data_IF_104488589003
#
_entry.id   IF_104488589003
#
_cell.length_a   1.000
_cell.length_b   1.000
_cell.length_c   1.000
_cell.angle_alpha   90.00
_cell.angle_beta   90.00
_cell.angle_gamma   90.00
#
_symmetry.space_group_name_H-M   'P 1'
#
loop_
_entity.id
_entity.type
_entity.pdbx_description
1 polymer ?
#
# COMPACT_ATOMS: atom_id res chain seq x y z
N UNK A 1 -30.80 -6.86 -41.22
CA UNK A 1 -30.86 -6.91 -39.56
C UNK A 1 -31.31 -8.30 -38.69
N UNK A 2 -30.10 -9.08 -38.75
CA UNK A 2 -30.68 -10.09 -38.06
C UNK A 2 -30.52 -9.87 -36.28
N UNK A 3 -31.70 -10.02 -35.43
CA UNK A 3 -31.70 -9.35 -33.96
C UNK A 3 -30.61 -10.49 -33.02
N UNK A 4 -29.70 -9.81 -32.62
CA UNK A 4 -28.85 -10.10 -31.88
C UNK A 4 -29.38 -11.28 -30.63
N UNK A 5 -29.38 -12.35 -30.20
CA UNK A 5 -30.29 -12.90 -28.96
C UNK A 5 -29.68 -12.34 -27.82
N UNK A 6 -30.40 -11.82 -26.92
CA UNK A 6 -29.55 -11.60 -25.14
C UNK A 6 -29.12 -13.12 -24.60
N UNK A 7 -27.73 -13.15 -24.95
CA UNK A 7 -27.05 -14.12 -24.33
C UNK A 7 -27.71 -13.95 -22.68
N UNK A 8 -28.19 -15.50 -22.38
CA UNK A 8 -28.53 -15.53 -20.70
C UNK A 8 -28.05 -15.78 -20.28
N UNK A 9 -27.67 -14.43 -19.19
CA UNK A 9 -26.52 -14.64 -18.31
C UNK A 9 -26.85 -15.80 -17.72
N UNK A 10 -25.77 -16.48 -17.89
CA UNK A 10 -25.95 -18.21 -16.81
C UNK A 10 -26.03 -17.26 -15.01
N UNK A 11 -26.98 -17.58 -14.35
CA UNK A 11 -26.79 -17.21 -13.03
C UNK A 11 -26.28 -17.94 -12.27
N UNK A 12 -25.12 -16.84 -11.79
CA UNK A 12 -24.21 -17.80 -10.71
C UNK A 12 -25.10 -18.49 -9.28
N UNK A 13 -24.69 -19.98 -9.40
CA UNK A 13 -25.33 -20.84 -8.58
C UNK A 13 -25.22 -20.39 -6.82
N UNK A 14 -25.73 -20.23 -6.20
CA UNK A 14 -25.90 -19.97 -4.77
C UNK A 14 -24.83 -20.46 -4.14
N UNK A 15 -24.27 -21.03 -3.94
CA UNK A 15 -22.75 -21.68 -3.55
C UNK A 15 -21.40 -20.79 -4.29
N UNK A 16 -21.44 -20.67 -5.12
CA UNK A 16 -20.92 -19.81 -5.69
C UNK A 16 -21.06 -18.47 -5.24
N UNK A 17 -21.62 -18.06 -5.31
CA UNK A 17 -22.47 -16.41 -4.61
C UNK A 17 -21.73 -16.34 -3.32
N UNK A 18 -22.11 -17.85 -2.76
CA UNK A 18 -21.47 -17.28 -0.87
C UNK A 18 -19.96 -17.47 -1.03
N UNK A 19 -19.62 -18.00 -1.83
CA UNK A 19 -17.85 -18.17 -2.31
C UNK A 19 -17.33 -16.92 -2.09
N UNK A 20 -17.98 -16.01 -3.07
CA UNK A 20 -18.02 -14.31 -3.32
C UNK A 20 -17.65 -13.60 -1.91
N UNK A 21 -18.96 -13.65 -1.34
CA UNK A 21 -19.53 -12.87 -0.48
C UNK A 21 -17.83 -13.24 1.13
N UNK A 22 -17.89 -14.55 1.16
CA UNK A 22 -16.70 -15.04 1.76
C UNK A 22 -15.35 -14.51 1.12
N UNK A 23 -14.98 -14.60 0.34
CA UNK A 23 -13.72 -14.31 -0.71
C UNK A 23 -14.11 -12.12 -0.84
N UNK A 24 -15.20 -11.28 -1.04
CA UNK A 24 -15.00 -10.30 -0.86
C UNK A 24 -14.87 -9.91 1.00
N UNK A 25 -15.49 -10.80 1.93
CA UNK A 25 -15.06 -10.12 3.06
C UNK A 25 -13.83 -10.14 3.58
N UNK A 26 -13.05 -11.42 3.37
CA UNK A 26 -11.69 -12.02 3.34
C UNK A 26 -10.34 -10.97 2.49
N UNK A 27 -11.01 -10.24 1.57
CA UNK A 27 -10.64 -9.45 0.63
C UNK A 27 -10.22 -8.13 1.41
N UNK A 28 -11.48 -7.58 1.70
CA UNK A 28 -12.04 -6.15 2.95
C UNK A 28 -10.96 -6.41 3.74
N UNK A 29 -10.63 -7.63 4.52
CA UNK A 29 -9.84 -7.67 5.49
C UNK A 29 -8.71 -7.54 5.57
N UNK A 30 -8.17 -8.26 4.34
CA UNK A 30 -6.78 -8.04 3.74
C UNK A 30 -6.12 -6.41 3.63
N UNK A 31 -7.24 -6.13 3.05
CA UNK A 31 -6.81 -4.31 2.16
C UNK A 31 -6.59 -3.59 4.05
N UNK A 32 -7.99 -4.08 4.84
CA UNK A 32 -7.40 -3.13 6.31
C UNK A 32 -6.14 -3.37 6.83
N UNK A 33 -6.01 -4.40 6.78
CA UNK A 33 -4.62 -5.34 7.10
C UNK A 33 -3.00 -4.68 6.50
N UNK A 34 -3.20 -4.75 5.19
CA UNK A 34 -2.25 -3.98 4.67
C UNK A 34 -2.22 -2.28 4.77
N UNK A 35 -3.59 -1.64 5.12
CA UNK A 35 -3.24 -0.46 5.09
C UNK A 35 -3.01 0.00 6.70
N UNK A 36 -3.42 -0.76 7.45
CA UNK A 36 -2.91 -1.01 9.11
C UNK A 36 -1.48 -0.77 9.03
N UNK A 37 -0.73 -1.72 8.36
CA UNK A 37 0.91 -1.96 8.47
C UNK A 37 1.43 -0.69 7.91
N UNK A 38 0.83 -0.25 6.74
CA UNK A 38 1.36 0.79 6.16
C UNK A 38 1.52 2.15 6.75
N UNK A 39 0.10 2.11 7.38
CA UNK A 39 -0.08 3.46 8.67
C UNK A 39 0.91 3.38 9.65
N UNK A 40 0.92 2.52 10.23
CA UNK A 40 2.24 2.03 11.46
C UNK A 40 3.40 2.35 10.82
N UNK A 41 3.89 2.32 9.77
CA UNK A 41 5.21 2.95 9.10
C UNK A 41 5.18 4.13 8.96
N UNK A 42 4.14 4.77 8.56
CA UNK A 42 4.38 6.44 7.95
C UNK A 42 4.24 6.88 9.73
N UNK A 43 3.25 6.28 10.65
CA UNK A 43 3.45 7.02 11.74
C UNK A 43 4.84 6.96 12.52
N UNK A 44 4.91 5.93 11.96
CA UNK A 44 6.74 6.03 12.99
C UNK A 44 7.97 6.88 12.25
N UNK A 45 7.56 7.16 11.16
CA UNK A 45 8.25 7.69 10.16
C UNK A 45 7.67 9.58 10.30
N UNK A 46 6.86 9.86 10.58
CA UNK A 46 5.93 10.74 10.77
C UNK A 46 6.23 11.37 12.58
N UNK A 47 7.13 10.70 13.31
CA UNK A 47 6.40 10.87 14.86
C UNK A 47 7.41 12.10 15.29
N UNK A 48 8.78 12.53 14.59
CA UNK A 48 9.65 13.68 15.30
C UNK A 48 8.53 15.00 14.34
N UNK A 49 7.30 15.17 14.08
CA UNK A 49 7.04 15.91 12.86
C UNK A 49 5.58 16.29 13.15
N UNK A 50 4.83 14.86 13.14
CA UNK A 50 2.87 14.84 14.28
C UNK A 50 3.30 14.63 14.79
N UNK A 51 1.74 14.14 15.89
CA UNK A 51 1.26 13.56 16.49
C UNK A 51 0.35 12.86 16.02
N UNK A 52 0.12 11.33 16.41
CA UNK A 52 -0.37 10.44 16.27
C UNK A 52 -1.71 10.02 15.32
N UNK A 53 -2.11 11.47 16.08
CA UNK A 53 -3.68 11.42 15.57
C UNK A 53 -3.77 11.52 13.75
N UNK A 54 -2.87 12.83 13.81
CA UNK A 54 -2.53 13.69 12.66
C UNK A 54 -1.73 13.09 11.53
N UNK A 55 -0.81 12.09 12.15
CA UNK A 55 -0.40 11.42 11.07
C UNK A 55 -0.94 10.17 10.59
N UNK A 56 -1.89 9.47 11.58
CA UNK A 56 -2.64 8.66 10.55
C UNK A 56 -3.99 9.35 9.82
N UNK A 57 -4.64 10.55 10.31
CA UNK A 57 -5.67 11.32 9.67
C UNK A 57 -4.66 11.30 7.96
N UNK A 58 -3.73 12.45 7.80
CA UNK A 58 -2.91 12.61 6.96
C UNK A 58 -2.79 11.32 5.81
N UNK A 59 -2.20 9.97 6.51
CA UNK A 59 -2.07 8.12 5.46
C UNK A 59 -3.43 8.38 5.01
N UNK A 60 -4.60 8.68 5.88
CA UNK A 60 -5.87 8.08 5.43
C UNK A 60 -5.98 9.14 4.31
N UNK A 61 -5.83 10.35 4.45
CA UNK A 61 -6.25 11.39 3.39
C UNK A 61 -5.69 10.91 2.16
N UNK A 62 -4.05 11.26 2.02
CA UNK A 62 -2.93 10.68 0.83
C UNK A 62 -3.45 9.44 0.44
N UNK A 63 -4.09 8.52 0.62
CA UNK A 63 -4.47 6.95 0.30
C UNK A 63 -6.12 6.98 -0.36
N UNK A 64 -7.19 8.65 0.20
CA UNK A 64 -8.11 8.20 -0.03
C UNK A 64 -9.15 6.84 0.60
N UNK A 65 -8.29 6.82 1.89
CA UNK A 65 -9.08 5.34 2.66
C UNK A 65 -10.40 6.14 3.08
N UNK A 66 -11.49 5.56 3.13
CA UNK A 66 -12.90 6.06 3.87
C UNK A 66 -13.71 5.30 4.61
N UNK A 67 -14.22 5.75 5.32
CA UNK A 67 -15.18 4.93 6.01
C UNK A 67 -16.01 3.78 5.40
N UNK A 68 -16.01 2.65 5.83
CA UNK A 68 -15.93 2.23 7.31
C UNK A 68 -14.61 1.87 7.39
N UNK A 69 -13.53 1.39 6.72
CA UNK A 69 -12.10 1.15 6.09
C UNK A 69 -11.38 1.75 6.75
N UNK A 70 -11.41 3.02 7.10
CA UNK A 70 -10.93 4.17 7.61
C UNK A 70 -10.73 3.90 9.29
N UNK A 71 -11.92 3.85 10.26
CA UNK A 71 -12.35 3.47 11.78
C UNK A 71 -11.58 2.05 11.56
N UNK A 72 -11.50 0.82 10.69
CA UNK A 72 -10.66 -0.01 11.49
C UNK A 72 -9.25 -0.31 10.96
N UNK A 73 -9.15 0.75 10.32
CA UNK A 73 -7.27 1.12 10.34
C UNK A 73 -6.86 1.81 11.54
N UNK A 74 -7.64 2.65 11.65
CA UNK A 74 -7.17 3.71 12.99
C UNK A 74 -7.06 2.43 14.21
N UNK A 75 -8.37 1.81 14.55
CA UNK A 75 -8.22 0.72 15.21
C UNK A 75 -7.37 0.10 15.66
N UNK A 76 -6.94 -0.66 14.01
CA UNK A 76 -5.47 -1.59 14.33
C UNK A 76 -4.37 -0.57 14.71
N UNK A 77 -4.08 0.16 14.27
CA UNK A 77 -2.86 1.11 14.31
C UNK A 77 -3.03 1.40 15.65
N UNK A 78 -3.86 1.80 16.21
CA UNK A 78 -4.10 1.95 17.65
C UNK A 78 -3.28 0.85 18.95
N UNK A 79 -4.34 -0.54 18.21
CA UNK A 79 -3.70 -1.80 18.72
C UNK A 79 -2.03 -2.04 18.82
N UNK A 80 -1.78 -1.76 17.16
CA UNK A 80 -0.53 -2.11 16.88
C UNK A 80 0.43 -1.22 18.12
N UNK A 81 0.44 0.07 18.03
CA UNK A 81 1.33 0.54 19.03
C UNK A 81 1.22 0.40 20.52
N UNK A 82 0.09 -0.16 20.97
CA UNK A 82 -0.05 -0.67 22.46
C UNK A 82 0.93 -1.90 22.22
N UNK A 83 0.71 -2.95 21.61
CA UNK A 83 1.89 -3.74 21.46
C UNK A 83 3.35 -3.29 21.72
N UNK A 84 3.35 -2.58 20.68
CA UNK A 84 4.89 -1.88 20.35
C UNK A 84 5.53 -1.15 21.81
N UNK A 85 4.57 -0.47 22.67
CA UNK A 85 5.17 -0.13 23.74
C UNK A 85 5.09 -1.18 24.69
N UNK A 86 4.48 -1.99 25.01
CA UNK A 86 4.70 -3.23 25.78
C UNK A 86 5.60 -4.07 25.65
N UNK A 87 6.09 -4.53 24.21
CA UNK A 87 7.26 -5.26 24.08
C UNK A 87 8.49 -4.50 23.82
N UNK A 88 8.40 -3.16 24.54
CA UNK A 88 9.90 -2.14 24.71
C UNK A 88 9.91 -2.09 26.57
N UNK A 89 9.00 -2.28 27.08
CA UNK A 89 8.92 -2.09 28.18
C UNK A 89 9.42 -3.64 29.30
N UNK A 90 9.47 -4.82 28.38
CA UNK A 90 9.46 -5.99 28.60
C UNK A 90 11.29 -5.99 28.13
N UNK A 91 12.16 -5.53 27.56
CA UNK A 91 13.40 -4.94 27.34
C UNK A 91 13.83 -4.49 28.76
N UNK A 92 15.16 -4.92 29.22
CA UNK A 92 16.19 -4.38 30.26
C UNK A 92 16.67 -3.23 29.62
N UNK A 93 16.57 -1.79 30.24
CA UNK A 93 17.07 -0.49 29.20
C UNK A 93 18.34 -0.78 29.41
N UNK A 94 19.14 -0.60 28.04
CA UNK A 94 20.61 -0.14 27.99
C UNK A 94 20.74 1.30 28.84
N UNK A 95 21.48 1.64 29.33
CA UNK A 95 21.86 2.19 30.26
C UNK A 95 22.47 3.58 29.13
N UNK A 96 22.06 5.15 29.63
CA UNK A 96 23.01 6.30 29.58
C UNK A 96 24.23 6.22 28.68
N UNK A 97 24.20 6.96 27.77
CA UNK A 97 24.83 7.95 27.46
C UNK A 97 24.38 9.56 26.81
N UNK A 98 24.52 10.15 27.53
CA UNK A 98 25.35 11.31 28.04
C UNK A 98 24.43 12.67 28.63
N UNK A 99 25.63 12.71 30.32
CA UNK A 99 26.10 13.84 30.55
C UNK A 99 27.09 14.99 29.96
N UNK A 100 26.50 16.18 30.28
CA UNK A 100 27.55 17.71 30.46
C UNK A 100 27.99 18.50 29.32
N UNK A 101 27.52 19.50 29.06
CA UNK A 101 28.37 20.75 29.33
C UNK A 101 28.95 21.65 27.87
N UNK A 102 28.77 22.63 28.26
CA UNK A 102 29.77 23.82 27.83
C UNK A 102 29.41 24.40 26.10
N UNK A 103 28.88 25.63 26.34
CA UNK A 103 29.13 26.81 25.97
C UNK A 103 28.75 28.16 25.75
N UNK A 104 28.79 28.66 27.11
CA UNK A 104 28.30 29.96 26.92
C UNK A 104 28.83 31.44 26.13
N UNK A 105 28.67 31.23 24.98
CA UNK A 105 28.90 32.59 24.09
C UNK A 105 27.88 32.94 23.27
N UNK A 106 26.82 32.81 23.05
CA UNK A 106 25.70 33.09 22.10
C UNK A 106 24.98 34.18 22.21
N UNK A 107 25.12 35.23 22.80
CA UNK A 107 24.14 36.68 23.11
C UNK A 107 24.05 37.68 22.23
N UNK A 108 25.27 37.61 21.35
CA UNK A 108 25.49 39.04 20.35
C UNK A 108 25.66 38.71 18.76
N UNK A 109 25.35 37.27 18.50
CA UNK A 109 25.43 36.71 16.92
C UNK A 109 24.24 36.52 16.42
N UNK A 110 23.02 37.18 17.38
CA UNK A 110 21.70 36.85 16.80
C UNK A 110 21.20 37.64 15.80
N UNK A 111 22.06 39.04 15.54
CA UNK A 111 21.34 39.94 14.38
C UNK A 111 22.09 39.98 13.14
N UNK A 112 22.85 38.64 12.14
CA UNK A 112 23.64 38.30 11.31
C UNK A 112 22.84 37.86 10.47
N UNK A 113 22.69 38.46 9.17
CA UNK A 113 21.35 38.46 8.03
C UNK A 113 22.03 37.30 7.52
N UNK A 114 23.13 36.68 7.78
CA UNK A 114 23.68 35.43 6.33
C UNK A 114 23.27 34.30 7.79
N UNK A 115 23.07 34.43 9.09
CA UNK A 115 23.12 33.25 9.16
C UNK A 115 21.59 33.17 9.69
N UNK A 116 20.78 34.24 9.88
CA UNK A 116 18.85 34.27 9.60
C UNK A 116 18.89 33.03 8.22
N UNK A 117 19.47 33.80 6.98
CA UNK A 117 19.29 33.32 5.79
C UNK A 117 19.71 32.08 5.30
N UNK A 118 20.72 31.40 5.83
CA UNK A 118 21.18 29.88 6.41
C UNK A 118 19.90 29.02 7.39
N UNK A 119 19.81 29.68 8.01
CA UNK A 119 18.67 29.14 9.20
C UNK A 119 17.57 28.70 8.22
N UNK A 120 16.77 29.42 7.55
CA UNK A 120 15.41 29.64 6.85
C UNK A 120 15.97 28.45 5.53
N UNK A 121 16.84 29.09 5.17
CA UNK A 121 17.39 27.51 3.66
C UNK A 121 17.58 26.13 4.46
N UNK A 122 18.04 26.16 5.51
CA UNK A 122 17.85 24.75 6.39
C UNK A 122 16.44 24.24 6.64
N UNK A 123 15.28 25.16 7.23
CA UNK A 123 14.28 24.84 7.55
C UNK A 123 12.98 24.79 6.25
N UNK A 124 13.54 25.16 5.08
CA UNK A 124 13.25 24.59 3.94
C UNK A 124 13.54 23.29 3.12
N UNK A 125 15.00 23.24 3.40
CA UNK A 125 15.53 21.68 3.32
C UNK A 125 14.81 21.00 3.85
N UNK A 126 14.71 20.96 4.86
CA UNK A 126 14.32 19.77 6.24
C UNK A 126 12.19 19.52 5.55
N UNK A 127 11.58 20.82 5.45
CA UNK A 127 10.25 20.61 4.69
C UNK A 127 10.34 20.04 3.42
N UNK A 128 11.10 20.14 2.43
CA UNK A 128 11.22 19.59 1.19
C UNK A 128 11.17 17.87 1.05
N UNK A 129 12.99 17.49 2.69
CA UNK A 129 12.71 16.31 2.82
C UNK A 129 11.49 15.53 3.43
N UNK A 130 11.02 16.25 4.34
CA UNK A 130 9.11 15.40 4.99
C UNK A 130 8.34 14.99 3.50
N UNK A 131 8.18 16.31 2.73
CA UNK A 131 7.16 16.24 1.64
C UNK A 131 7.72 14.54 0.66
N UNK A 132 9.14 14.84 0.46
CA UNK A 132 9.58 13.62 0.02
C UNK A 132 9.64 12.44 0.29
N UNK A 133 9.41 12.28 1.58
CA UNK A 133 9.89 11.15 2.80
C UNK A 133 7.89 10.94 2.56
N UNK A 134 6.70 11.51 2.78
CA UNK A 134 5.53 11.38 2.53
C UNK A 134 5.46 10.61 1.32
N UNK A 135 5.54 11.59 0.30
CA UNK A 135 5.64 11.26 -0.97
C UNK A 135 5.96 9.50 -1.41
N UNK A 136 7.17 9.07 -0.65
CA UNK A 136 7.44 8.02 -1.22
C UNK A 136 7.03 7.11 -0.19
N UNK A 137 6.62 7.04 1.11
CA UNK A 137 5.86 6.28 2.25
C UNK A 137 4.15 6.24 1.72
N UNK A 138 3.55 7.16 1.12
CA UNK A 138 2.25 7.06 0.40
C UNK A 138 2.51 6.27 -1.28
N UNK A 139 3.58 6.19 -1.70
CA UNK A 139 3.95 5.85 -3.02
C UNK A 139 3.89 4.15 -2.59
N UNK A 140 4.98 3.89 -1.52
CA UNK A 140 5.28 2.25 -1.26
C UNK A 140 3.63 1.82 -0.53
N UNK A 141 3.29 2.65 -0.20
CA UNK A 141 2.12 2.26 0.22
C UNK A 141 0.74 1.91 -0.80
N UNK A 142 0.62 2.44 -1.54
CA UNK A 142 -0.03 2.57 -2.98
C UNK A 142 -0.01 1.28 -3.61
N UNK A 143 1.42 0.85 -3.57
CA UNK A 143 1.87 -0.58 -4.26
C UNK A 143 1.89 -1.70 -3.22
N UNK A 144 1.83 -1.46 -2.28
CA UNK A 144 1.17 -2.61 -1.31
C UNK A 144 -0.57 -2.89 -1.33
N UNK A 145 -1.15 -1.96 -1.53
CA UNK A 145 -2.63 -1.95 -1.60
C UNK A 145 -3.20 -2.47 -3.18
N UNK A 146 -2.23 -2.43 -4.23
CA UNK A 146 -2.09 -2.38 -5.43
C UNK A 146 -2.05 -3.74 -5.60
N UNK A 147 -1.01 -4.54 -4.76
CA UNK A 147 -0.50 -5.88 -4.57
C UNK A 147 -1.44 -6.61 -4.10
N UNK A 148 -1.90 -6.05 -2.66
CA UNK A 148 -3.40 -6.71 -2.22
C UNK A 148 -4.14 -6.75 -2.97
N UNK A 149 -4.76 -6.11 -3.68
CA UNK A 149 -5.98 -5.96 -4.91
C UNK A 149 -5.66 -7.29 -5.97
N UNK A 150 -4.51 -6.98 -6.25
CA UNK A 150 -4.04 -8.18 -7.22
C UNK A 150 -4.02 -9.76 -6.50
N UNK A 151 -3.61 -9.81 -5.80
CA UNK A 151 -3.74 -10.83 -4.98
C UNK A 151 -5.26 -11.31 -4.91
N UNK A 152 -6.00 -10.52 -4.76
CA UNK A 152 -7.55 -10.67 -4.16
C UNK A 152 -8.30 -11.13 -5.46
N UNK A 153 -8.20 -10.56 -6.72
CA UNK A 153 -8.51 -10.02 -7.66
C UNK A 153 -8.13 -11.58 -8.53
N UNK A 154 -7.37 -12.95 -8.39
CA UNK A 154 -7.19 -13.63 -9.14
C UNK A 154 -7.60 -14.82 -8.38
N UNK A 155 -7.84 -14.52 -6.54
CA UNK A 155 -8.93 -16.10 -5.99
C UNK A 155 -10.25 -15.73 -6.26
N UNK A 156 -10.53 -14.57 -6.87
CA UNK A 156 -11.77 -13.95 -7.20
C UNK A 156 -12.35 -14.59 -8.78
N UNK A 157 -11.10 -14.35 -9.71
CA UNK A 157 -11.42 -15.26 -11.10
C UNK A 157 -11.27 -16.29 -11.06
N UNK A 158 -10.79 -17.19 -10.49
CA UNK A 158 -10.60 -18.61 -9.97
C UNK A 158 -11.88 -19.26 -9.10
N UNK A 159 -12.62 -18.43 -8.35
CA UNK A 159 -13.96 -18.73 -8.06
C UNK A 159 -15.20 -18.24 -9.13
N UNK A 160 -14.83 -17.72 -9.89
CA UNK A 160 -15.81 -17.70 -11.02
C UNK A 160 -15.43 -18.29 -12.56
N UNK A 161 -14.71 -19.48 -12.63
CA UNK A 161 -13.99 -19.93 -13.54
C UNK A 161 -15.42 -21.29 -13.79
N UNK A 162 -15.65 -20.99 -15.29
CA UNK A 162 -16.60 -21.63 -15.43
C UNK A 162 -17.66 -20.80 -15.71
N UNK A 163 -17.79 -19.72 -15.36
CA UNK A 163 -19.05 -19.24 -15.10
C UNK A 163 -18.60 -17.67 -16.38
N UNK A 164 -17.89 -16.82 -15.77
CA UNK A 164 -17.26 -15.91 -16.86
C UNK A 164 -16.23 -16.24 -17.23
N UNK A 165 -15.79 -15.18 -17.97
CA UNK A 165 -14.12 -14.78 -18.77
C UNK A 165 -13.74 -14.26 -17.53
N UNK A 166 -11.97 -14.24 -17.45
CA UNK A 166 -11.31 -14.06 -16.97
C UNK A 166 -11.14 -12.60 -16.51
N UNK A 167 -11.40 -11.36 -17.80
CA UNK A 167 -11.01 -10.39 -17.53
C UNK A 167 -12.30 -9.65 -17.13
N UNK A 168 -13.81 -10.31 -17.44
CA UNK A 168 -15.07 -10.12 -16.69
C UNK A 168 -14.97 -10.50 -15.60
N UNK A 169 -14.50 -11.18 -14.98
CA UNK A 169 -14.39 -11.56 -13.19
C UNK A 169 -13.90 -10.46 -12.81
N UNK A 170 -11.99 -10.53 -13.01
CA UNK A 170 -11.52 -8.98 -12.56
C UNK A 170 -12.38 -7.81 -12.57
N UNK A 171 -13.29 -7.76 -13.49
CA UNK A 171 -14.10 -6.46 -13.64
C UNK A 171 -15.12 -6.54 -12.50
N UNK A 172 -15.89 -7.88 -12.05
CA UNK A 172 -15.99 -7.68 -10.97
C UNK A 172 -15.54 -7.25 -9.87
N UNK A 173 -14.85 -8.10 -9.65
CA UNK A 173 -14.06 -7.99 -8.27
C UNK A 173 -13.46 -6.48 -7.90
N UNK A 174 -13.44 -5.55 -9.57
CA UNK A 174 -13.23 -4.48 -9.44
C UNK A 174 -14.13 -3.33 -8.69
N UNK A 175 -15.26 -3.72 -9.50
CA UNK A 175 -16.88 -3.10 -9.39
C UNK A 175 -17.15 -3.40 -7.78
N UNK A 176 -17.37 -4.61 -7.70
CA UNK A 176 -17.72 -4.89 -5.71
C UNK A 176 -16.96 -4.45 -5.00
N UNK A 177 -15.19 -4.46 -5.16
CA UNK A 177 -14.10 -3.39 -4.33
C UNK A 177 -14.39 -1.83 -4.45
N UNK A 178 -15.21 -1.45 -5.30
CA UNK A 178 -15.29 0.33 -5.90
C UNK A 178 -13.78 0.09 -5.94
N UNK A 179 -12.81 -0.35 -6.64
CA UNK A 179 -11.47 0.48 -7.01
C UNK A 179 -12.03 1.19 -8.30
N UNK A 180 -11.19 2.15 -7.90
CA UNK A 180 -11.38 3.35 -9.84
C UNK A 180 -10.49 3.87 -9.62
N UNK A 181 -10.31 4.38 -11.03
CA UNK A 181 -9.32 5.56 -11.73
C UNK A 181 -8.15 4.69 -12.04
N UNK A 182 -6.82 5.40 -12.20
CA UNK A 182 -5.73 4.38 -12.54
C UNK A 182 -5.34 3.43 -11.10
N UNK A 183 -5.67 3.43 -9.99
CA UNK A 183 -5.40 1.90 -9.57
C UNK A 183 -6.06 0.50 -9.83
N UNK A 184 -7.52 1.18 -10.53
CA UNK A 184 -8.60 0.17 -10.67
C UNK A 184 -7.79 -1.04 -12.45
N UNK A 185 -7.16 0.48 -13.15
CA UNK A 185 -6.63 -0.14 -14.19
C UNK A 185 -4.94 -0.81 -14.07
N UNK A 186 -4.23 -0.54 -12.98
CA UNK A 186 -3.28 -0.98 -12.29
C UNK A 186 -3.54 -2.77 -12.03
N UNK A 187 -4.46 -2.70 -11.57
CA UNK A 187 -4.83 -3.54 -10.64
C UNK A 187 -5.62 -4.89 -11.89
N UNK A 188 -6.00 -4.24 -12.74
CA UNK A 188 -6.64 -5.29 -13.62
C UNK A 188 -5.14 -5.59 -14.95
N UNK A 189 -4.50 -4.78 -15.02
CA UNK A 189 -3.67 -5.44 -16.00
C UNK A 189 -2.68 -6.58 -15.12
N UNK A 190 -2.32 -5.62 -13.86
CA UNK A 190 -1.23 -6.89 -13.07
C UNK A 190 -1.76 -7.80 -12.86
N UNK A 191 -3.39 -8.30 -12.82
CA UNK A 191 -4.15 -9.57 -12.66
C UNK A 191 -4.42 -10.43 -13.77
N UNK A 192 -4.27 -9.79 -14.84
CA UNK A 192 -4.41 -10.22 -16.30
C UNK A 192 -3.59 -10.96 -16.39
N UNK A 193 -2.33 -10.02 -16.39
CA UNK A 193 -0.92 -10.34 -16.49
C UNK A 193 -0.69 -11.99 -15.45
N UNK A 194 -1.01 -11.85 -14.34
CA UNK A 194 -0.82 -12.66 -13.25
C UNK A 194 -1.52 -13.95 -14.05
N UNK A 195 -2.90 -13.91 -14.05
CA UNK A 195 -3.59 -14.95 -15.16
C UNK A 195 -3.17 -15.30 -16.44
N UNK A 196 -2.56 -14.86 -16.87
CA UNK A 196 -1.74 -15.28 -18.18
C UNK A 196 -0.51 -16.39 -17.79
N UNK A 197 0.06 -15.73 -16.68
CA UNK A 197 1.03 -16.70 -16.40
C UNK A 197 0.59 -17.90 -15.97
N UNK A 198 -0.55 -18.04 -15.51
CA UNK A 198 -1.86 -19.57 -14.68
C UNK A 198 -1.74 -20.34 -16.44
N UNK A 199 -2.01 -19.65 -17.27
CA UNK A 199 -3.14 -20.05 -18.11
C UNK A 199 -2.64 -20.59 -19.36
N UNK A 200 -1.38 -19.03 -19.76
CA UNK A 200 -1.03 -19.31 -21.21
C UNK A 200 0.20 -20.66 -21.34
N UNK A 201 -0.16 -21.85 -22.48
CA UNK A 201 1.08 -22.39 -22.31
C UNK A 201 2.32 -22.02 -22.45
N UNK A 202 2.97 -22.08 -21.56
CA UNK A 202 4.48 -22.24 -21.39
C UNK A 202 5.22 -20.75 -22.44
N UNK A 203 4.89 -19.48 -21.66
CA UNK A 203 5.70 -18.33 -22.38
C UNK A 203 7.29 -18.64 -22.70
N UNK A 204 7.82 -17.70 -23.68
CA UNK A 204 8.67 -18.01 -24.13
C UNK A 204 9.83 -18.26 -23.74
N UNK A 205 10.71 -19.74 -23.93
CA UNK A 205 12.07 -19.68 -23.60
C UNK A 205 12.63 -19.00 -23.29
N UNK A 206 13.54 -18.34 -22.33
CA UNK A 206 14.72 -17.40 -22.50
C UNK A 206 15.52 -17.31 -23.58
N UNK A 207 16.43 -16.41 -24.48
CA UNK A 207 16.69 -17.07 -25.76
C UNK A 207 18.04 -17.60 -24.87
N UNK A 208 18.72 -19.02 -25.70
CA UNK A 208 19.65 -19.42 -25.15
C UNK A 208 20.68 -18.86 -25.86
N UNK A 209 21.13 -18.17 -25.19
CA UNK A 209 22.94 -17.53 -25.50
C UNK A 209 23.87 -18.14 -26.18
N UNK A 210 23.36 -17.57 -27.55
CA UNK A 210 24.78 -18.11 -28.50
C UNK A 210 25.45 -17.96 -28.05
N UNK A 211 26.15 -17.88 -26.73
CA UNK A 211 27.61 -18.14 -27.00
C UNK A 211 28.39 -19.50 -27.13
N UNK A 212 28.64 -20.16 -28.50
CA UNK A 212 29.90 -19.51 -28.92
C UNK A 212 31.36 -19.82 -28.52
N UNK A 213 31.65 -21.12 -28.78
CA UNK A 213 32.66 -21.83 -28.29
C UNK A 213 32.93 -23.11 -28.12
N UNK A 214 33.31 -23.47 -29.97
CA UNK A 214 34.45 -24.82 -29.70
C UNK A 214 35.57 -24.50 -30.53
N UNK A 215 36.74 -24.27 -30.18
CA UNK A 215 38.24 -23.94 -30.50
C UNK A 215 38.66 -24.76 -31.81
N UNK A 216 39.15 -24.27 -32.78
CA UNK A 216 39.95 -25.28 -34.04
C UNK A 216 41.21 -25.82 -32.84
#
# INVERSE_FOLDING_TARGET
>A
MTPISPLTPRRIPEDVRRQLDVAAAAAWEALVEIHASHALRFVSLMSAHLDFDQAVDRYLDELDVRDPMAAAVRSRVLVALEHALDERDDRPSLAAFRSDDDDGLEGLKRFRPDVLMKGLARKVREIEALDQWVALAVARAEEGVIKGHVDNAVVFAALLRGHLQLDEAVDTYLELMRVAGGRAQSVFQRAMARLAELHLPGGPAPPRDGRGGSPG
#
